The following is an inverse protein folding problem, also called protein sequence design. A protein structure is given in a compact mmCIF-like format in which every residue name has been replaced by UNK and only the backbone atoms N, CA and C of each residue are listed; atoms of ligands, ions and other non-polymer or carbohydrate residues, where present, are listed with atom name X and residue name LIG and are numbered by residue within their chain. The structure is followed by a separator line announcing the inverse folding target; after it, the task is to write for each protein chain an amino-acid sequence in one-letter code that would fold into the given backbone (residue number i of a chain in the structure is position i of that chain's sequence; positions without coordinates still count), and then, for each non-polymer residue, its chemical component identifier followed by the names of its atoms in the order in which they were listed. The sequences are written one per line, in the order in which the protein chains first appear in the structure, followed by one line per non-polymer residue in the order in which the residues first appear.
data_IF_064879921683
#
_entry.id   IF_064879921683
#
_cell.length_a   1.000
_cell.length_b   1.000
_cell.length_c   1.000
_cell.angle_alpha   90.00
_cell.angle_beta   90.00
_cell.angle_gamma   90.00
#
_symmetry.space_group_name_H-M   'P 1'
#
loop_
_entity.id
_entity.type
_entity.pdbx_description
1 polymer ?
#
# COMPACT_ATOMS: atom_id res chain seq x y z
N UNK A 1 28.67 55.78 -1.44
CA UNK A 1 28.44 54.98 -2.55
C UNK A 1 29.08 53.92 -2.12
N UNK A 2 28.28 52.40 -1.08
CA UNK A 2 28.99 51.53 -0.61
C UNK A 2 28.14 51.06 0.14
N UNK A 3 27.18 49.93 -0.30
CA UNK A 3 26.40 48.94 0.51
C UNK A 3 26.22 48.10 0.08
N UNK A 4 26.94 47.19 0.11
CA UNK A 4 27.08 45.57 -0.46
C UNK A 4 26.71 44.45 0.39
N UNK A 5 24.98 44.83 0.95
CA UNK A 5 24.57 44.17 1.63
C UNK A 5 24.40 42.56 1.02
N UNK A 6 25.56 41.64 0.96
CA UNK A 6 25.42 40.25 0.59
C UNK A 6 23.98 39.93 1.71
N UNK A 7 23.32 39.54 0.85
CA UNK A 7 22.09 38.63 1.49
C UNK A 7 22.34 37.26 1.66
N UNK A 8 23.43 37.07 2.61
CA UNK A 8 23.64 35.96 3.25
C UNK A 8 22.51 34.74 4.01
N UNK A 9 22.17 34.68 2.49
CA UNK A 9 21.33 33.12 2.66
C UNK A 9 21.68 31.91 3.60
N UNK A 10 21.15 31.65 4.79
CA UNK A 10 21.68 30.41 5.85
C UNK A 10 21.81 29.66 5.12
N UNK A 11 23.11 29.29 5.10
CA UNK A 11 23.09 27.91 4.84
C UNK A 11 22.68 26.97 5.62
N UNK A 12 21.62 26.08 5.25
CA UNK A 12 20.58 25.19 5.62
C UNK A 12 22.09 24.48 6.81
N UNK A 13 21.80 24.12 7.70
CA UNK A 13 22.69 23.58 8.84
C UNK A 13 22.83 21.80 7.93
N UNK A 14 23.91 21.46 7.86
CA UNK A 14 23.95 20.29 7.77
C UNK A 14 23.22 19.06 8.85
N UNK A 15 22.80 18.23 8.65
CA UNK A 15 21.80 17.18 8.97
C UNK A 15 22.62 17.14 10.30
N UNK A 16 22.38 17.15 11.68
CA UNK A 16 23.32 16.65 12.59
C UNK A 16 23.49 14.47 12.51
N UNK A 17 24.75 14.24 13.18
CA UNK A 17 24.42 13.17 12.57
C UNK A 17 24.36 12.37 14.27
N UNK A 18 23.02 11.36 13.89
CA UNK A 18 22.68 10.93 14.49
C UNK A 18 21.37 10.78 13.67
N UNK A 19 20.46 11.32 12.94
CA UNK A 19 19.40 11.50 12.01
C UNK A 19 19.44 10.20 11.32
N UNK A 20 19.32 9.37 11.73
CA UNK A 20 18.93 7.93 10.74
C UNK A 20 17.31 7.73 11.20
N UNK A 21 16.47 7.97 10.13
CA UNK A 21 15.32 7.45 10.98
C UNK A 21 15.40 6.02 10.82
N UNK A 22 14.07 5.95 12.81
CA UNK A 22 14.94 4.62 13.50
C UNK A 22 14.42 3.29 12.66
N UNK A 23 14.58 2.78 12.64
CA UNK A 23 14.38 1.39 11.94
C UNK A 23 14.29 0.81 13.34
N UNK A 24 12.95 1.26 14.15
CA UNK A 24 12.45 0.92 15.52
C UNK A 24 11.50 -0.85 14.79
N UNK A 25 11.64 -1.57 15.91
CA UNK A 25 11.16 -3.20 15.26
C UNK A 25 9.40 -3.04 15.28
N UNK A 26 8.93 -2.48 15.98
CA UNK A 26 7.66 -1.91 15.80
C UNK A 26 7.30 -1.08 13.81
N UNK A 27 8.07 -0.82 13.81
CA UNK A 27 8.22 -0.26 12.15
C UNK A 27 8.22 -1.16 11.04
N UNK A 28 9.26 -2.11 11.47
CA UNK A 28 9.72 -3.35 10.36
C UNK A 28 8.74 -4.76 10.68
N UNK A 29 8.00 -4.39 11.24
CA UNK A 29 6.41 -5.28 11.78
C UNK A 29 5.60 -5.38 11.39
N UNK A 30 5.03 -3.78 11.72
CA UNK A 30 3.77 -3.05 10.59
C UNK A 30 4.27 -3.02 9.14
N UNK A 31 5.11 -2.79 8.53
CA UNK A 31 5.77 -2.53 7.29
C UNK A 31 5.54 -3.94 6.62
N UNK A 32 5.94 -5.17 7.07
CA UNK A 32 6.41 -6.87 6.82
C UNK A 32 4.39 -6.69 6.81
N UNK A 33 4.01 -6.74 8.05
CA UNK A 33 2.47 -7.13 7.87
C UNK A 33 1.71 -6.64 7.04
N UNK A 34 1.72 -5.38 6.22
CA UNK A 34 0.92 -4.57 5.16
C UNK A 34 1.44 -5.07 3.96
N UNK A 35 3.08 -5.83 3.96
CA UNK A 35 3.22 -6.00 2.82
C UNK A 35 2.70 -7.58 2.56
N UNK A 36 2.55 -8.24 3.64
CA UNK A 36 1.55 -9.95 3.84
C UNK A 36 0.18 -9.77 3.31
N UNK A 37 -0.68 -8.74 3.32
CA UNK A 37 -1.95 -8.35 3.01
C UNK A 37 -1.57 -7.84 1.75
N UNK A 38 -0.66 -7.10 0.84
CA UNK A 38 -0.79 -6.75 -0.03
C UNK A 38 -0.18 -8.34 -0.97
N UNK A 39 0.00 -8.62 -0.37
CA UNK A 39 0.87 -10.38 -1.17
C UNK A 39 -0.54 -11.20 -1.47
N UNK A 40 -1.03 -11.16 0.25
CA UNK A 40 -2.30 -11.75 0.05
C UNK A 40 -3.38 -11.58 -0.62
N UNK A 41 -3.83 -9.98 -1.44
CA UNK A 41 -5.17 -9.71 -2.02
C UNK A 41 -4.56 -9.96 -3.74
N UNK A 42 -3.54 -9.88 -4.05
CA UNK A 42 -2.89 -10.42 -4.80
C UNK A 42 -2.64 -11.91 -5.53
N UNK A 43 -2.83 -12.44 -4.37
CA UNK A 43 -2.72 -14.28 -4.36
C UNK A 43 -4.27 -14.85 -4.59
N UNK A 44 -5.03 -13.99 -3.21
CA UNK A 44 -6.10 -13.80 -3.29
C UNK A 44 -7.19 -13.84 -4.91
N UNK A 45 -6.84 -12.68 -5.57
CA UNK A 45 -7.38 -12.72 -7.02
C UNK A 45 -6.65 -13.69 -8.08
N UNK A 46 -6.09 -13.90 -8.09
CA UNK A 46 -5.37 -15.05 -8.70
C UNK A 46 -6.14 -17.25 -8.41
N UNK A 47 -6.48 -17.19 -6.99
CA UNK A 47 -7.20 -17.74 -6.56
C UNK A 47 -9.07 -17.81 -7.48
N UNK A 48 -9.58 -16.55 -7.33
CA UNK A 48 -10.65 -16.31 -7.37
C UNK A 48 -10.38 -16.69 -9.23
N UNK A 49 -9.67 -15.81 -10.01
CA UNK A 49 -9.43 -16.22 -11.44
C UNK A 49 -9.51 -17.71 -11.70
N UNK A 50 -8.80 -18.63 -10.64
CA UNK A 50 -9.03 -20.10 -11.05
C UNK A 50 -10.19 -19.85 -10.92
N UNK A 51 -10.59 -20.07 -9.70
CA UNK A 51 -12.42 -20.73 -9.66
C UNK A 51 -13.05 -20.51 -10.68
N UNK A 52 -13.02 -19.13 -10.83
CA UNK A 52 -14.45 -18.30 -12.22
C UNK A 52 -13.80 -19.20 -13.36
N UNK A 53 -12.63 -19.74 -14.01
CA UNK A 53 -12.59 -19.77 -15.03
C UNK A 53 -12.62 -21.21 -15.65
N UNK A 54 -12.82 -21.76 -16.69
CA UNK A 54 -12.89 -23.08 -17.05
C UNK A 54 -11.94 -23.23 -18.22
N UNK A 55 -11.41 -24.42 -18.36
CA UNK A 55 -10.45 -24.75 -19.60
C UNK A 55 -9.34 -23.70 -19.40
N UNK A 56 -8.62 -23.73 -21.19
CA UNK A 56 -7.84 -22.56 -20.63
C UNK A 56 -7.77 -21.20 -20.82
N UNK A 57 -8.94 -20.45 -20.14
CA UNK A 57 -9.50 -19.30 -19.88
C UNK A 57 -9.40 -19.20 -18.22
N UNK A 58 -9.10 -20.05 -17.77
CA UNK A 58 -8.84 -20.49 -16.02
C UNK A 58 -6.81 -19.63 -16.41
N UNK A 59 -6.06 -20.13 -16.83
CA UNK A 59 -5.08 -19.46 -17.12
C UNK A 59 -5.13 -18.33 -17.27
N UNK A 60 -5.44 -18.15 -18.19
CA UNK A 60 -5.45 -16.23 -18.34
C UNK A 60 -6.16 -15.26 -16.96
N UNK A 61 -7.26 -15.78 -16.84
CA UNK A 61 -7.73 -15.58 -15.72
C UNK A 61 -6.99 -15.30 -14.27
N UNK A 62 -6.15 -16.16 -13.86
CA UNK A 62 -5.46 -16.12 -13.05
C UNK A 62 -3.99 -15.57 -13.23
N UNK A 63 -3.79 -14.98 -14.05
CA UNK A 63 -2.84 -14.24 -14.56
C UNK A 63 -3.29 -12.50 -14.71
N UNK A 64 -4.01 -12.57 -15.17
CA UNK A 64 -5.18 -11.25 -16.09
C UNK A 64 -5.89 -10.57 -14.68
N UNK A 65 -6.39 -10.86 -13.54
CA UNK A 65 -6.78 -10.20 -12.19
C UNK A 65 -5.74 -9.87 -11.54
N UNK A 66 -4.52 -10.47 -10.18
CA UNK A 66 -3.41 -9.72 -10.46
C UNK A 66 -2.60 -9.21 -10.74
N UNK A 67 -2.67 -9.11 -11.92
CA UNK A 67 -1.68 -8.11 -12.98
C UNK A 67 -2.55 -6.87 -13.10
N UNK A 68 -3.59 -6.85 -13.39
CA UNK A 68 -4.63 -5.85 -13.36
C UNK A 68 -4.23 -4.71 -12.34
N UNK A 69 -4.68 -5.45 -10.97
CA UNK A 69 -4.88 -5.12 -9.77
C UNK A 69 -2.83 -4.38 -9.57
N UNK A 70 -2.12 -5.10 -10.04
CA UNK A 70 -0.64 -4.73 -9.36
C UNK A 70 0.05 -3.67 -10.59
N UNK A 71 -1.28 -3.75 -12.03
CA UNK A 71 -1.01 -2.41 -12.35
C UNK A 71 -1.72 -1.13 -12.11
N UNK A 72 -2.52 -1.36 -11.98
CA UNK A 72 -3.56 -0.46 -10.96
C UNK A 72 -2.83 0.58 -9.54
N UNK A 73 -2.64 -0.35 -8.85
CA UNK A 73 -1.23 -0.10 -7.15
C UNK A 73 -0.33 0.40 -7.64
N UNK A 74 0.39 -0.21 -8.84
CA UNK A 74 1.90 0.57 -9.17
C UNK A 74 1.55 1.70 -9.48
N UNK A 75 -0.05 2.07 -10.20
CA UNK A 75 0.06 4.12 -10.96
C UNK A 75 0.05 4.31 -9.49
N UNK A 76 -1.21 4.27 -8.74
CA UNK A 76 -1.41 5.35 -7.58
C UNK A 76 -1.08 4.89 -6.54
N UNK A 77 -1.00 3.79 -5.79
CA UNK A 77 -0.51 3.44 -4.46
C UNK A 77 0.89 3.20 -4.45
N UNK A 78 1.62 2.87 -4.99
CA UNK A 78 3.02 2.27 -5.05
C UNK A 78 3.99 3.74 -4.01
N UNK A 79 5.10 3.90 -3.21
CA UNK A 79 5.74 4.76 -3.01
C UNK A 79 6.25 5.40 -4.02
N UNK A 80 6.66 4.84 -5.43
CA UNK A 80 6.98 5.63 -6.73
C UNK A 80 5.94 5.17 -7.52
N UNK A 81 5.03 5.38 -6.89
CA UNK A 81 3.63 5.68 -7.83
C UNK A 81 3.76 6.85 -9.40
N UNK A 82 3.77 6.28 -10.51
CA UNK A 82 3.93 7.02 -11.29
C UNK A 82 2.98 8.31 -11.76
N UNK A 83 1.35 7.93 -11.26
CA UNK A 83 0.57 9.10 -11.14
C UNK A 83 0.59 9.58 -9.46
N UNK A 84 1.04 10.80 -9.52
CA UNK A 84 1.09 11.37 -7.94
C UNK A 84 -0.58 12.27 -8.12
N UNK A 85 -1.12 11.23 -7.20
CA UNK A 85 -2.40 11.43 -6.51
C UNK A 85 -2.81 11.87 -5.55
N UNK A 86 -3.99 12.48 -4.78
CA UNK A 86 -4.20 12.94 -3.34
C UNK A 86 -4.52 11.92 -2.54
N UNK A 87 -3.97 12.13 -1.02
CA UNK A 87 -4.28 11.03 -0.05
C UNK A 87 -5.18 10.00 -0.15
N UNK A 88 -6.52 10.83 -0.52
CA UNK A 88 -7.86 10.16 -0.37
C UNK A 88 -7.93 9.10 -2.19
N UNK A 89 -7.42 9.48 -3.00
CA UNK A 89 -7.86 8.72 -4.41
C UNK A 89 -7.13 7.14 -4.20
N UNK A 90 -5.72 7.48 -3.79
CA UNK A 90 -4.72 6.46 -3.52
C UNK A 90 -5.28 4.99 -1.89
N UNK A 91 -5.97 6.25 -1.30
CA UNK A 91 -6.92 5.53 -0.32
C UNK A 91 -8.03 4.39 -1.31
N UNK A 92 -8.72 5.24 -1.69
CA UNK A 92 -10.08 4.54 -2.95
C UNK A 92 -9.41 3.25 -3.87
N UNK A 93 -8.03 3.84 -4.31
CA UNK A 93 -7.56 3.04 -5.08
C UNK A 93 -6.81 1.22 -4.29
N UNK A 94 -6.60 1.57 -3.21
CA UNK A 94 -6.16 0.31 -1.78
C UNK A 94 -7.23 0.07 -1.92
N UNK A 95 -8.38 0.53 -1.05
CA UNK A 95 -9.83 -0.06 -0.94
C UNK A 95 -10.68 -0.97 -1.63
N UNK A 96 -10.57 -0.16 -3.27
CA UNK A 96 -11.25 -0.78 -4.52
C UNK A 96 -10.32 -2.15 -4.28
N UNK A 97 -8.85 -2.36 -4.36
CA UNK A 97 -7.97 -3.48 -4.91
C UNK A 97 -8.92 -4.63 -3.40
N UNK A 98 -8.57 -4.38 -2.01
CA UNK A 98 -8.76 -5.22 -1.20
C UNK A 98 -9.75 -5.67 -1.31
N UNK A 99 -11.22 -4.78 -1.54
CA UNK A 99 -12.58 -4.84 -1.96
C UNK A 99 -12.98 -5.97 -2.95
N UNK A 100 -12.12 -5.56 -4.11
CA UNK A 100 -12.31 -6.62 -4.76
C UNK A 100 -11.81 -8.38 -4.50
N UNK A 101 -10.63 -8.51 -4.12
CA UNK A 101 -9.73 -9.57 -3.76
C UNK A 101 -10.86 -10.22 -2.06
N UNK A 102 -11.50 -9.17 -1.84
CA UNK A 102 -12.69 -10.02 -0.63
C UNK A 102 -13.63 -10.32 -1.04
N UNK A 103 -14.40 -9.58 -2.10
CA UNK A 103 -16.02 -10.22 -2.94
C UNK A 103 -15.51 -10.62 -3.28
N UNK A 104 -14.42 -11.21 -4.57
CA UNK A 104 -13.98 -12.30 -5.19
C UNK A 104 -13.74 -13.35 -4.51
N UNK A 105 -13.08 -13.77 -2.97
CA UNK A 105 -13.11 -14.95 -2.18
C UNK A 105 -14.42 -15.54 -2.37
N UNK A 106 -15.42 -14.55 -1.78
CA UNK A 106 -16.51 -14.71 -1.28
C UNK A 106 -17.70 -15.37 -2.48
N UNK A 107 -17.79 -14.41 -3.63
CA UNK A 107 -18.04 -15.10 -4.38
C UNK A 107 -17.18 -16.95 -5.35
N UNK A 108 -15.75 -16.76 -5.14
CA UNK A 108 -15.13 -17.89 -5.38
C UNK A 108 -15.27 -18.93 -4.18
N UNK A 109 -16.38 -18.91 -3.13
CA UNK A 109 -16.64 -20.05 -2.00
C UNK A 109 -15.66 -19.92 -0.66
N UNK A 110 -14.23 -19.34 -0.84
CA UNK A 110 -13.43 -19.16 0.04
C UNK A 110 -14.46 -18.01 1.16
N UNK A 111 -15.56 -18.17 1.57
CA UNK A 111 -15.61 -16.77 2.75
C UNK A 111 -14.64 -16.67 3.85
N UNK A 112 -14.20 -17.59 4.57
CA UNK A 112 -13.61 -17.58 5.89
C UNK A 112 -12.22 -16.46 5.29
N UNK A 113 -11.23 -17.04 3.96
CA UNK A 113 -10.60 -16.33 3.21
C UNK A 113 -10.95 -14.63 3.29
N UNK A 114 -11.61 -14.71 2.85
CA UNK A 114 -12.49 -13.58 2.60
C UNK A 114 -12.43 -12.84 3.53
N UNK A 115 -13.44 -12.97 4.72
CA UNK A 115 -13.48 -12.24 6.10
C UNK A 115 -12.12 -11.78 7.08
N UNK A 116 -11.24 -12.93 6.81
CA UNK A 116 -9.71 -12.71 7.52
C UNK A 116 -9.38 -11.55 6.76
N UNK A 117 -9.32 -11.51 4.85
CA UNK A 117 -8.65 -10.41 4.16
C UNK A 117 -8.97 -8.97 4.48
N UNK A 118 -10.69 -9.43 4.71
CA UNK A 118 -11.12 -8.14 4.79
C UNK A 118 -11.23 -7.50 6.35
N UNK A 119 -11.12 -7.97 7.32
CA UNK A 119 -11.16 -7.59 8.27
C UNK A 119 -9.50 -7.24 8.96
N UNK A 120 -8.59 -7.39 8.22
CA UNK A 120 -7.15 -7.39 8.20
C UNK A 120 -6.64 -6.18 7.84
N UNK A 121 -7.74 -6.01 6.43
CA UNK A 121 -7.61 -4.66 5.67
C UNK A 121 -8.09 -3.49 6.53
N UNK A 122 -9.15 -3.82 7.40
CA UNK A 122 -9.83 -2.27 7.32
C UNK A 122 -9.35 -2.59 9.03
N UNK A 123 -8.97 -2.79 9.72
CA UNK A 123 -7.94 -2.75 11.04
C UNK A 123 -6.68 -1.93 11.05
N UNK A 124 -6.04 -2.30 9.29
CA UNK A 124 -4.69 -1.79 9.35
C UNK A 124 -4.75 -0.22 8.45
N UNK A 125 -5.94 -0.25 7.76
CA UNK A 125 -6.43 1.46 7.31
C UNK A 125 -6.86 2.04 8.57
N UNK A 126 -7.77 1.34 9.55
CA UNK A 126 -8.15 2.46 10.61
C UNK A 126 -6.73 2.82 11.87
N UNK A 127 -5.88 2.18 11.78
CA UNK A 127 -4.28 2.00 12.51
C UNK A 127 -3.44 3.03 11.62
N UNK A 128 -3.46 3.16 10.54
CA UNK A 128 -2.80 3.87 9.48
C UNK A 128 -2.43 5.32 10.39
N UNK A 129 -3.53 6.49 10.42
CA UNK A 129 -3.55 6.70 10.79
C UNK A 129 -2.77 7.05 12.91
N UNK A 130 -2.81 6.06 12.90
CA UNK A 130 -2.78 6.86 14.27
C UNK A 130 -1.11 6.16 14.62
N UNK A 131 -0.62 5.26 13.59
CA UNK A 131 0.94 4.90 13.64
C UNK A 131 1.43 6.19 13.02
N UNK A 132 0.82 7.01 11.82
CA UNK A 132 1.46 7.96 11.94
C UNK A 132 1.97 9.17 12.51
N UNK A 133 0.84 9.78 13.41
CA UNK A 133 1.06 10.33 14.64
C UNK A 133 1.89 9.81 15.84
N UNK A 134 2.45 8.89 15.58
CA UNK A 134 3.72 8.35 16.49
C UNK A 134 4.63 8.18 16.33
N UNK A 135 5.15 8.55 15.18
CA UNK A 135 6.69 8.98 14.58
C UNK A 135 7.03 10.36 14.56
N UNK A 136 5.96 11.55 14.61
CA UNK A 136 6.55 12.64 14.19
C UNK A 136 6.41 13.39 16.37
N UNK A 137 7.09 12.85 17.05
CA UNK A 137 6.78 13.13 18.43
C UNK A 137 8.20 13.39 19.19
N UNK A 138 9.67 12.35 18.49
CA UNK A 138 10.87 12.02 19.02
C UNK A 138 11.63 12.82 17.87
#
# INVERSE_FOLDING_TARGET
MGDDRRVTTPKAAAPSPGQHPPFTASFVVVSAFVFLLELAAFAALGYVGWQLGSGIAKLFLVFAAPLAAIAVWGLFVAPKALCTVSPGVRLAVELLVYAAAVVGLFVAGAVVAGVVLGVLAVAYELARPVLRRRGLKE
#
